data_IF_651833597065
#
_entry.id   IF_651833597065
#
_cell.length_a   1.000
_cell.length_b   1.000
_cell.length_c   1.000
_cell.angle_alpha   90.00
_cell.angle_beta   90.00
_cell.angle_gamma   90.00
#
_symmetry.space_group_name_H-M   'P 1'
#
loop_
_entity.id
_entity.type
_entity.pdbx_description
1 polymer ?
#
# COMPACT_ATOMS: atom_id res chain seq x y z
N UNK A 1 -3.03 11.03 -7.70
CA UNK A 1 -3.21 9.33 -7.78
C UNK A 1 -4.85 9.82 -6.98
N UNK A 2 -5.40 9.16 -7.68
CA UNK A 2 -6.92 8.97 -6.96
C UNK A 2 -7.87 7.16 -6.63
N UNK A 3 -6.62 6.52 -6.75
CA UNK A 3 -6.48 5.07 -6.28
C UNK A 3 -6.64 4.81 -4.80
N UNK A 4 -6.32 5.47 -4.05
CA UNK A 4 -6.40 5.35 -2.33
C UNK A 4 -7.62 6.01 -1.89
N UNK A 5 -7.78 5.21 -0.86
CA UNK A 5 -9.37 5.65 0.17
C UNK A 5 -8.45 6.73 0.87
N UNK A 6 -8.96 7.38 1.77
CA UNK A 6 -8.85 8.41 3.03
C UNK A 6 -7.99 7.09 3.79
N UNK A 7 -6.70 7.63 4.32
CA UNK A 7 -5.59 6.82 5.45
C UNK A 7 -6.38 7.27 6.91
N UNK A 8 -6.65 6.66 7.66
CA UNK A 8 -7.36 7.11 9.01
C UNK A 8 -6.55 7.47 10.01
N UNK A 9 -5.15 8.13 9.67
CA UNK A 9 -4.42 8.80 10.75
C UNK A 9 -3.41 9.98 9.47
N UNK A 10 -3.01 10.71 10.50
CA UNK A 10 -1.92 11.77 9.44
C UNK A 10 -0.88 11.55 9.31
N UNK A 11 -0.41 10.56 10.13
CA UNK A 11 1.06 9.60 9.93
C UNK A 11 0.82 8.89 8.46
N UNK A 12 0.03 7.75 8.80
CA UNK A 12 -0.27 7.25 7.85
C UNK A 12 -0.40 7.68 6.16
N UNK A 13 -1.32 8.76 5.97
CA UNK A 13 -0.99 9.93 5.06
C UNK A 13 0.39 10.24 4.59
N UNK A 14 0.90 10.83 5.51
CA UNK A 14 2.13 11.00 5.06
C UNK A 14 3.01 10.15 4.79
N UNK A 15 3.14 8.59 5.09
CA UNK A 15 3.64 7.60 4.92
C UNK A 15 3.14 6.96 3.53
N UNK A 16 2.44 7.00 3.24
CA UNK A 16 1.98 6.88 1.46
C UNK A 16 2.83 7.88 1.09
N UNK A 17 2.29 9.06 0.89
CA UNK A 17 2.87 10.51 0.18
C UNK A 17 4.39 9.78 -0.21
N UNK A 18 5.33 9.81 0.72
CA UNK A 18 6.07 9.78 0.52
C UNK A 18 6.76 8.18 -0.22
N UNK A 19 6.16 7.39 0.01
CA UNK A 19 5.75 6.43 -0.63
C UNK A 19 5.55 6.73 -2.45
N UNK A 20 4.63 7.51 -2.49
CA UNK A 20 4.51 8.13 -4.06
C UNK A 20 5.54 8.53 -4.19
N UNK A 21 6.24 9.72 -3.24
CA UNK A 21 7.18 10.50 -3.89
C UNK A 21 8.09 9.49 -4.47
N UNK A 22 8.63 8.35 -3.87
CA UNK A 22 9.58 7.53 -4.25
C UNK A 22 10.10 7.05 -5.09
N UNK A 23 8.30 5.98 -5.20
CA UNK A 23 8.06 5.74 -6.48
C UNK A 23 7.82 6.17 -7.47
N UNK A 24 7.76 7.62 -7.66
CA UNK A 24 7.65 8.69 -8.53
C UNK A 24 8.70 8.84 -9.14
N UNK A 25 9.66 9.29 -8.12
CA UNK A 25 11.44 9.41 -8.46
C UNK A 25 12.28 8.16 -8.90
N UNK A 26 11.71 6.88 -8.41
CA UNK A 26 12.27 5.86 -9.27
C UNK A 26 12.23 5.51 -10.26
N UNK A 27 10.73 5.31 -10.60
CA UNK A 27 10.39 5.14 -12.14
C UNK A 27 11.01 6.34 -13.10
N UNK A 28 10.81 7.67 -12.70
CA UNK A 28 11.38 8.54 -13.43
C UNK A 28 12.76 8.57 -13.46
N UNK A 29 13.47 8.09 -12.95
CA UNK A 29 15.29 8.12 -13.29
C UNK A 29 15.73 6.82 -13.82
N UNK A 30 15.15 5.78 -13.04
CA UNK A 30 15.37 4.27 -13.61
C UNK A 30 14.49 3.81 -15.19
N UNK A 31 13.59 3.94 -15.09
CA UNK A 31 12.66 3.88 -16.17
C UNK A 31 13.36 2.54 -16.54
N UNK A 32 12.46 1.24 -15.53
CA UNK A 32 12.59 -0.04 -15.31
C UNK A 32 11.84 -0.80 -16.35
N UNK A 33 10.81 -0.32 -17.05
CA UNK A 33 9.61 -0.58 -17.93
C UNK A 33 9.50 -0.23 -19.27
N UNK A 34 8.69 -0.90 -20.18
CA UNK A 34 8.77 0.02 -21.44
C UNK A 34 7.26 -0.90 -21.54
N UNK A 35 6.53 0.65 -21.56
CA UNK A 35 5.20 0.30 -21.79
C UNK A 35 5.18 -1.12 -22.75
N UNK A 36 3.78 -1.86 -22.96
CA UNK A 36 3.02 -2.45 -23.46
C UNK A 36 1.36 -2.50 -23.59
N UNK A 37 1.06 -2.70 -24.51
CA UNK A 37 -0.59 -2.79 -24.79
C UNK A 37 -1.54 -3.79 -23.54
N UNK A 38 -0.82 -4.99 -23.36
CA UNK A 38 -1.04 -6.01 -22.03
C UNK A 38 -0.78 -5.07 -20.96
N UNK A 39 -0.39 -4.09 -20.78
CA UNK A 39 -0.02 -4.02 -19.56
C UNK A 39 -1.67 -3.77 -18.65
N UNK A 40 -1.84 -2.99 -19.93
CA UNK A 40 -3.36 -2.27 -18.73
C UNK A 40 -4.22 -3.75 -18.30
N UNK A 41 -4.71 -4.61 -19.34
CA UNK A 41 -5.67 -6.03 -18.90
C UNK A 41 -4.87 -6.77 -17.26
N UNK A 42 -3.52 -6.83 -17.08
CA UNK A 42 -2.81 -7.03 -16.17
C UNK A 42 -2.83 -6.96 -15.01
N UNK A 43 -3.06 -5.08 -15.13
CA UNK A 43 -3.20 -4.06 -14.29
C UNK A 43 -4.52 -3.82 -13.78
N UNK A 44 -5.54 -4.04 -14.70
CA UNK A 44 -7.04 -4.37 -13.68
C UNK A 44 -7.25 -5.43 -13.36
N UNK A 45 -6.51 -6.83 -13.96
CA UNK A 45 -6.46 -8.25 -12.79
C UNK A 45 -5.84 -7.94 -11.55
N UNK A 46 -4.74 -7.53 -11.37
CA UNK A 46 -4.03 -7.00 -10.48
C UNK A 46 -4.83 -6.53 -9.00
N UNK A 47 -5.17 -4.79 -9.96
CA UNK A 47 -5.74 -4.03 -9.11
C UNK A 47 -7.26 -5.03 -8.67
N UNK A 48 -7.44 -5.94 -8.89
CA UNK A 48 -9.23 -6.72 -8.76
C UNK A 48 -8.50 -7.58 -7.75
N UNK A 49 -7.27 -8.10 -7.53
CA UNK A 49 -6.63 -9.27 -6.82
C UNK A 49 -6.22 -8.11 -5.56
N UNK A 50 -5.57 -6.94 -5.58
CA UNK A 50 -5.28 -6.15 -4.30
C UNK A 50 -6.28 -5.53 -3.90
N UNK A 51 -7.53 -5.09 -4.38
CA UNK A 51 -9.00 -5.05 -3.99
C UNK A 51 -9.93 -5.71 -3.17
N UNK A 52 -10.01 -7.14 -3.62
CA UNK A 52 -10.62 -7.99 -2.69
C UNK A 52 -9.99 -8.85 -1.92
N UNK A 53 -8.66 -9.07 -2.01
CA UNK A 53 -8.07 -10.01 -0.93
C UNK A 53 -6.89 -9.40 -0.22
N UNK A 54 -6.69 -8.02 -0.43
CA UNK A 54 -5.53 -7.45 0.44
C UNK A 54 -4.31 -7.77 0.39
N UNK A 55 -3.39 -7.80 0.98
CA UNK A 55 -1.99 -8.07 1.43
C UNK A 55 -1.94 -10.16 0.52
N UNK A 56 -2.90 -10.57 0.77
CA UNK A 56 -3.05 -12.12 0.27
C UNK A 56 -3.19 -12.07 -1.23
N UNK A 57 -3.64 -11.36 -1.81
CA UNK A 57 -4.09 -11.04 -3.40
C UNK A 57 -2.93 -11.35 -4.13
N UNK A 58 -2.84 -12.13 -5.33
CA UNK A 58 -2.13 -12.59 -6.39
C UNK A 58 -1.98 -11.74 -7.11
N UNK A 59 -0.78 -10.77 -7.05
CA UNK A 59 -0.08 -10.06 -8.55
C UNK A 59 0.79 -11.46 -9.97
N UNK A 60 0.18 -10.59 -10.68
CA UNK A 60 1.28 -11.30 -11.92
C UNK A 60 2.02 -10.05 -12.13
N UNK A 61 3.18 -10.51 -12.79
CA UNK A 61 4.29 -9.17 -13.21
C UNK A 61 4.12 -9.44 -14.45
N UNK A 62 4.19 -8.53 -15.16
CA UNK A 62 3.45 -8.05 -16.81
C UNK A 62 4.58 -8.56 -17.56
N UNK A 63 6.09 -8.25 -17.31
CA UNK A 63 7.03 -8.76 -17.90
C UNK A 63 7.51 -10.33 -17.71
N UNK A 64 7.73 -10.67 -16.60
CA UNK A 64 8.00 -12.08 -16.23
C UNK A 64 6.74 -13.34 -16.70
N UNK A 65 5.24 -13.08 -16.35
CA UNK A 65 4.42 -13.49 -15.93
C UNK A 65 4.75 -14.58 -14.73
N UNK A 66 5.57 -14.35 -14.05
CA UNK A 66 5.62 -14.59 -12.38
C UNK A 66 4.44 -13.92 -11.66
N UNK A 67 3.95 -14.97 -10.40
CA UNK A 67 3.47 -14.75 -9.75
C UNK A 67 3.88 -14.79 -8.40
N UNK A 68 3.41 -12.91 -7.38
CA UNK A 68 3.58 -13.29 -6.21
C UNK A 68 2.23 -12.52 -5.33
N UNK A 69 2.43 -12.75 -4.00
CA UNK A 69 1.41 -11.80 -3.34
C UNK A 69 1.34 -10.80 -2.98
N UNK A 70 0.78 -9.55 -2.97
CA UNK A 70 0.36 -8.65 -3.06
C UNK A 70 1.39 -7.75 -1.94
N UNK A 71 1.99 -8.68 -0.58
CA UNK A 71 2.73 -8.53 0.29
C UNK A 71 4.22 -8.43 -0.43
N UNK A 72 4.68 -9.49 -0.82
CA UNK A 72 6.00 -9.71 -1.48
C UNK A 72 5.95 -8.59 -2.74
N UNK A 73 4.77 -8.45 -3.34
CA UNK A 73 5.37 -6.85 -4.42
C UNK A 73 5.40 -5.79 -3.54
N UNK A 74 4.97 -5.38 -2.20
CA UNK A 74 5.17 -4.13 -1.23
C UNK A 74 6.81 -4.48 -1.25
N UNK A 75 6.97 -5.63 -0.68
CA UNK A 75 8.19 -5.92 0.16
C UNK A 75 9.60 -5.33 -0.89
N UNK A 76 9.63 -6.03 -2.31
CA UNK A 76 9.83 -5.91 -3.33
C UNK A 76 10.33 -3.92 -3.78
N UNK A 77 9.51 -3.78 -3.53
CA UNK A 77 8.76 -2.49 -4.18
C UNK A 77 9.69 -1.53 -3.18
N UNK A 78 9.57 -1.80 -2.07
CA UNK A 78 10.41 -1.09 -0.79
C UNK A 78 12.10 -0.90 -0.72
N UNK A 79 12.15 -2.15 -1.10
CA UNK A 79 13.81 -2.40 -1.62
C UNK A 79 14.16 -1.41 -2.82
N UNK A 80 13.49 -1.36 -3.61
CA UNK A 80 13.52 -0.36 -5.05
C UNK A 80 13.79 0.76 -5.08
N UNK A 81 12.43 1.05 -3.91
CA UNK A 81 12.53 2.76 -3.89
C UNK A 81 13.51 3.21 -2.64
N UNK A 82 14.32 2.29 -1.97
CA UNK A 82 15.15 3.05 -0.94
C UNK A 82 15.83 3.89 -1.20
N UNK A 83 16.36 4.33 -2.50
CA UNK A 83 17.56 4.94 -2.54
C UNK A 83 17.06 6.37 -2.87
N UNK A 84 15.67 6.63 -3.82
CA UNK A 84 14.97 7.80 -3.95
C UNK A 84 14.34 8.07 -2.90
N UNK A 85 13.74 7.52 -2.14
CA UNK A 85 13.45 7.80 -0.43
C UNK A 85 14.75 8.19 0.36
N UNK A 86 15.81 8.04 0.28
CA UNK A 86 17.05 8.64 0.91
C UNK A 86 17.13 10.06 0.36
N UNK A 87 17.12 10.28 -0.71
CA UNK A 87 17.83 11.36 -1.73
C UNK A 87 16.46 12.18 -0.85
N UNK A 88 15.44 11.85 -1.00
CA UNK A 88 13.88 12.40 -1.08
C UNK A 88 13.74 12.86 0.27
N UNK A 89 14.11 12.37 1.60
CA UNK A 89 14.53 12.64 2.91
C UNK A 89 13.26 11.50 3.00
N UNK A 90 12.85 10.60 2.54
CA UNK A 90 11.25 10.05 2.91
C UNK A 90 11.46 8.78 3.55
N UNK A 91 12.65 8.58 4.17
CA UNK A 91 13.16 7.39 4.75
C UNK A 91 12.70 6.27 6.03
N UNK A 92 12.07 7.38 6.60
CA UNK A 92 11.07 6.83 7.81
C UNK A 92 9.99 6.91 7.31
N UNK A 93 9.26 7.27 6.14
CA UNK A 93 7.65 6.44 5.68
C UNK A 93 8.10 5.31 5.09
N UNK A 94 9.52 5.16 4.39
CA UNK A 94 9.22 3.84 4.14
C UNK A 94 8.95 2.43 5.02
N UNK A 95 9.99 2.81 6.33
CA UNK A 95 10.52 2.37 7.41
C UNK A 95 9.08 2.18 7.77
N UNK A 96 8.26 2.73 7.71
CA UNK A 96 7.06 3.00 8.62
C UNK A 96 6.20 1.59 7.74
N UNK A 97 6.09 1.87 6.79
CA UNK A 97 4.91 0.92 5.87
C UNK A 97 5.83 -0.12 5.81
N UNK A 98 7.08 -0.62 6.03
CA UNK A 98 7.71 -2.23 6.20
C UNK A 98 7.49 -2.48 7.11
N UNK A 99 7.33 -1.93 8.47
CA UNK A 99 6.89 -2.11 9.78
C UNK A 99 5.47 -2.70 9.87
N UNK A 100 4.71 -1.81 9.12
CA UNK A 100 2.99 -2.05 9.05
C UNK A 100 3.37 -3.52 7.89
N UNK A 101 3.59 -3.74 6.72
CA UNK A 101 3.30 -4.63 6.42
C UNK A 101 3.75 -6.09 7.07
N UNK A 102 4.58 -5.91 7.70
CA UNK A 102 5.51 -7.03 8.83
C UNK A 102 4.38 -7.60 9.73
N UNK A 103 3.45 -6.61 10.31
CA UNK A 103 2.38 -7.15 10.74
C UNK A 103 1.49 -7.52 10.12
N UNK A 104 1.24 -8.08 8.83
CA UNK A 104 0.27 -9.05 8.31
C UNK A 104 -1.17 -7.92 8.02
N UNK A 105 -1.31 -7.43 8.57
CA UNK A 105 -2.64 -7.07 8.62
C UNK A 105 -3.23 -5.70 8.10
N UNK A 106 -4.25 -6.04 7.16
CA UNK A 106 -3.99 -4.39 6.18
C UNK A 106 -5.80 -3.75 7.44
N UNK A 107 -5.56 -2.59 6.90
CA UNK A 107 -6.82 -1.94 8.05
C UNK A 107 -8.38 -2.66 7.45
N UNK A 108 -8.35 -2.96 6.38
CA UNK A 108 -9.29 -4.09 5.94
C UNK A 108 -9.91 -5.21 7.20
N UNK A 109 -8.49 -5.68 7.27
CA UNK A 109 -8.42 -7.16 8.09
C UNK A 109 -8.91 -6.36 9.21
N UNK A 110 -8.05 -4.94 10.11
CA UNK A 110 -8.14 -4.68 11.25
C UNK A 110 -9.62 -4.74 11.45
N UNK A 111 -10.50 -4.01 10.55
CA UNK A 111 -11.73 -3.96 10.91
C UNK A 111 -12.93 -4.94 11.17
N UNK A 112 -12.39 -5.99 9.88
CA UNK A 112 -13.24 -7.70 10.43
C UNK A 112 -12.80 -7.76 11.42
N UNK A 113 -11.77 -7.58 12.18
CA UNK A 113 -11.19 -8.28 13.59
C UNK A 113 -12.35 -7.55 14.36
N UNK A 114 -12.03 -6.56 14.19
CA UNK A 114 -12.99 -5.37 14.81
C UNK A 114 -14.97 -6.11 15.40
N UNK A 115 -15.15 -6.10 14.20
CA UNK A 115 -16.65 -6.46 14.16
C UNK A 115 -16.94 -8.20 14.49
N UNK A 116 -15.76 -9.10 14.31
CA UNK A 116 -15.78 -10.33 14.76
C UNK A 116 -15.55 -10.79 16.42
N UNK A 117 -15.04 -9.95 16.71
CA UNK A 117 -14.82 -9.55 18.17
C UNK A 117 -15.70 -8.81 19.36
N UNK A 118 -16.89 -8.52 18.45
CA UNK A 118 -18.13 -7.94 18.90
C UNK A 118 -18.25 -6.80 18.51
N UNK A 119 -17.50 -6.02 18.33
CA UNK A 119 -18.07 -4.43 17.78
C UNK A 119 -18.87 -4.34 16.88
N UNK A 120 -19.75 -3.20 16.79
CA UNK A 120 -20.65 -3.14 15.85
C UNK A 120 -20.28 -1.71 14.89
N UNK A 121 -20.82 -1.77 13.62
CA UNK A 121 -20.78 -0.51 12.91
C UNK A 121 -20.28 0.59 13.18
N UNK A 122 -21.17 0.83 14.03
CA UNK A 122 -21.59 2.51 14.90
C UNK A 122 -20.23 2.66 15.63
N UNK A 123 -20.18 1.50 16.70
CA UNK A 123 -18.41 1.81 17.32
C UNK A 123 -17.53 1.86 16.73
N UNK A 124 -17.21 1.25 15.16
CA UNK A 124 -15.93 1.09 14.44
C UNK A 124 -15.86 2.57 14.11
N UNK A 125 -17.24 3.11 13.13
CA UNK A 125 -17.08 4.31 12.96
C UNK A 125 -16.78 5.33 13.88
N UNK A 126 -16.99 5.63 15.26
CA UNK A 126 -16.75 6.53 16.14
C UNK A 126 -15.10 6.48 16.49
N UNK A 127 -14.70 5.17 16.78
CA UNK A 127 -13.32 3.97 16.87
C UNK A 127 -12.50 5.36 16.00
N UNK A 128 -13.28 5.85 14.55
CA UNK A 128 -12.19 5.67 12.96
C UNK A 128 -12.42 7.37 13.22
N UNK A 129 -13.18 7.76 14.24
CA UNK A 129 -13.03 9.38 14.22
C UNK A 129 -12.15 9.81 14.92
N UNK A 130 -12.11 9.16 16.07
CA UNK A 130 -11.34 9.19 17.45
C UNK A 130 -9.77 9.15 17.06
N UNK A 131 -9.67 8.73 16.08
CA UNK A 131 -7.99 8.17 15.85
C UNK A 131 -7.84 9.23 14.87
N UNK A 132 -8.77 9.49 13.78
CA UNK A 132 -8.47 10.62 13.09
C UNK A 132 -8.38 12.25 14.12
N UNK A 133 -9.37 12.39 15.12
CA UNK A 133 -9.19 13.22 15.83
C UNK A 133 -8.13 13.66 16.71
N UNK A 134 -7.25 12.50 16.89
CA UNK A 134 -6.15 12.58 17.85
C UNK A 134 -4.72 11.93 17.07
N UNK A 135 -4.87 11.72 16.07
CA UNK A 135 -3.58 12.40 14.78
C UNK A 135 -3.18 13.21 15.21
N UNK A 136 -2.18 13.71 15.61
CA UNK A 136 -1.08 14.73 15.56
C UNK A 136 -0.65 15.33 13.96
#
# INVERSE_FOLDING_TARGET
VRVMDTPLTLGHAINIAGLIQATSHWLLTTRPYKHQEKDFLLYRFNRFQACRYGLEGILTDVHTGEQKTVAEDIAWLLEQVAPSAEKLGATSAITEIALLLKQGKSEAQRMRDFIADGGSLISLVQKHCELWATSP
#
